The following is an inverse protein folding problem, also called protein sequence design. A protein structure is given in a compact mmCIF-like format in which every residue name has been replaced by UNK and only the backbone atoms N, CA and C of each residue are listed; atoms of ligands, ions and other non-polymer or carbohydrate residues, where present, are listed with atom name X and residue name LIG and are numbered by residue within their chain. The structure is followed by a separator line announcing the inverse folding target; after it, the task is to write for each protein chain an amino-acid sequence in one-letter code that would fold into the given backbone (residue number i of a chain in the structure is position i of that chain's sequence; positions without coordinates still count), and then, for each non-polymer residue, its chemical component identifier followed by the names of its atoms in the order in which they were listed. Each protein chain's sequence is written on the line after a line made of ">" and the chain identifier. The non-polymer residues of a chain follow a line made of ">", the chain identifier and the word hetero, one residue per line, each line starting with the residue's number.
data_IF_998061861160
#
_entry.id   IF_998061861160
#
_cell.length_a   1.000
_cell.length_b   1.000
_cell.length_c   1.000
_cell.angle_alpha   90.00
_cell.angle_beta   90.00
_cell.angle_gamma   90.00
#
_symmetry.space_group_name_H-M   'P 1'
#
loop_
_entity.id
_entity.type
_entity.pdbx_description
1 polymer ?
#
# COMPACT_ATOMS: atom_id res chain seq x y z
N UNK A 1 -10.81 -21.20 -1.52
CA UNK A 1 -11.32 -19.80 -2.44
C UNK A 1 -11.56 -20.74 -3.26
N UNK A 2 -12.47 -20.38 -4.30
CA UNK A 2 -12.61 -20.50 -5.39
C UNK A 2 -12.49 -19.47 -6.56
N UNK A 3 -10.74 -20.33 -7.19
CA UNK A 3 -10.41 -19.44 -8.40
C UNK A 3 -9.80 -20.10 -9.56
N UNK A 4 -9.51 -19.53 -10.36
CA UNK A 4 -8.79 -20.44 -11.27
C UNK A 4 -7.67 -21.66 -11.40
N UNK A 5 -6.94 -21.73 -10.25
CA UNK A 5 -6.01 -22.41 -9.72
C UNK A 5 -6.72 -23.79 -9.12
N UNK A 6 -7.59 -23.46 -8.83
CA UNK A 6 -8.76 -24.73 -8.17
C UNK A 6 -9.48 -25.07 -8.98
N UNK A 7 -10.13 -24.34 -9.78
CA UNK A 7 -10.90 -24.67 -10.61
C UNK A 7 -10.60 -25.68 -11.76
N UNK A 8 -9.88 -25.75 -12.58
CA UNK A 8 -9.39 -25.64 -13.59
C UNK A 8 -9.68 -24.82 -14.86
N UNK A 9 -8.60 -25.16 -16.08
CA UNK A 9 -9.09 -23.89 -17.25
C UNK A 9 -10.72 -24.43 -17.91
N UNK A 10 -10.89 -25.40 -18.19
CA UNK A 10 -12.15 -25.86 -18.69
C UNK A 10 -13.46 -24.55 -17.88
N UNK A 11 -13.98 -24.82 -16.00
CA UNK A 11 -14.76 -24.24 -15.77
C UNK A 11 -14.59 -22.79 -15.46
N UNK A 12 -12.95 -22.48 -15.44
CA UNK A 12 -12.49 -21.34 -15.37
C UNK A 12 -13.03 -20.34 -16.74
N UNK A 13 -13.21 -21.05 -18.23
CA UNK A 13 -13.45 -20.06 -19.34
C UNK A 13 -15.37 -20.81 -19.27
N UNK A 14 -16.05 -21.57 -18.86
CA UNK A 14 -17.53 -21.62 -18.81
C UNK A 14 -17.76 -20.22 -18.30
N UNK A 15 -17.30 -19.95 -16.81
CA UNK A 15 -17.73 -18.83 -15.81
C UNK A 15 -17.30 -17.39 -16.49
N UNK A 16 -15.87 -17.47 -17.57
CA UNK A 16 -15.76 -16.39 -17.81
C UNK A 16 -16.88 -16.07 -18.93
N UNK A 17 -17.32 -16.72 -19.91
CA UNK A 17 -18.05 -17.19 -20.80
C UNK A 17 -19.34 -16.60 -20.50
N UNK A 18 -19.56 -16.90 -19.33
CA UNK A 18 -20.74 -16.57 -18.37
C UNK A 18 -21.02 -15.05 -17.94
N UNK A 19 -19.60 -14.41 -18.27
CA UNK A 19 -19.84 -12.48 -17.77
C UNK A 19 -19.59 -12.57 -15.84
N UNK A 20 -19.23 -13.66 -15.48
CA UNK A 20 -19.35 -14.38 -14.15
C UNK A 20 -18.12 -13.08 -13.27
N UNK A 21 -18.40 -12.24 -12.54
CA UNK A 21 -17.60 -11.61 -11.90
C UNK A 21 -16.36 -12.06 -11.28
N UNK A 22 -14.84 -11.32 -11.51
CA UNK A 22 -13.97 -11.67 -10.98
C UNK A 22 -12.88 -10.84 -10.90
N UNK A 23 -11.68 -10.95 -10.13
CA UNK A 23 -10.99 -9.90 -9.82
C UNK A 23 -9.76 -10.66 -10.01
N UNK A 24 -8.42 -9.70 -9.85
CA UNK A 24 -6.96 -10.51 -10.42
C UNK A 24 -6.25 -10.42 -9.09
N UNK A 25 -5.62 -11.34 -8.85
CA UNK A 25 -4.85 -11.32 -7.48
C UNK A 25 -3.25 -11.98 -7.95
N UNK A 26 -2.32 -11.13 -6.50
CA UNK A 26 -1.40 -11.35 -6.97
C UNK A 26 -1.05 -12.77 -6.99
N UNK A 27 -0.39 -13.86 -7.62
CA UNK A 27 -0.03 -15.47 -6.48
C UNK A 27 1.29 -15.18 -6.27
N UNK A 28 1.21 -15.41 -5.00
CA UNK A 28 2.21 -14.97 -3.98
C UNK A 28 3.19 -16.25 -3.82
N UNK A 29 4.92 -16.78 -4.28
CA UNK A 29 5.61 -17.73 -4.08
C UNK A 29 5.34 -18.56 -3.29
N UNK A 30 5.45 -19.49 -2.66
CA UNK A 30 5.60 -20.07 -1.50
C UNK A 30 6.45 -20.97 -1.07
N UNK A 31 6.96 -20.65 0.48
CA UNK A 31 8.20 -20.77 0.77
C UNK A 31 9.68 -19.94 0.51
N UNK A 32 9.62 -19.09 0.29
CA UNK A 32 10.67 -17.62 -0.06
C UNK A 32 10.95 -16.89 1.09
N UNK A 33 11.88 -16.22 0.94
CA UNK A 33 12.28 -15.24 1.80
C UNK A 33 12.31 -13.83 1.10
N UNK A 34 11.46 -13.01 1.17
CA UNK A 34 11.44 -11.57 0.70
C UNK A 34 12.40 -10.30 1.08
N UNK A 35 13.09 -9.82 0.64
CA UNK A 35 14.17 -9.28 0.95
C UNK A 35 14.10 -7.72 0.54
N UNK A 36 13.49 -6.49 1.38
CA UNK A 36 13.23 -4.91 1.53
C UNK A 36 14.53 -4.56 1.96
N UNK A 37 15.22 -3.60 1.15
CA UNK A 37 16.19 -2.78 1.64
C UNK A 37 15.84 -1.68 1.45
N UNK A 38 15.51 -0.92 3.08
CA UNK A 38 15.16 0.02 3.49
C UNK A 38 16.07 0.91 3.94
N UNK A 39 15.91 2.03 3.66
CA UNK A 39 17.42 3.46 3.45
C UNK A 39 17.16 3.52 5.70
N UNK A 40 16.09 3.59 5.88
CA UNK A 40 15.97 4.25 6.98
C UNK A 40 15.81 3.01 8.45
N UNK A 41 14.84 1.57 8.03
CA UNK A 41 15.00 0.65 8.13
C UNK A 41 16.18 0.21 8.40
N UNK A 42 16.40 -0.46 7.39
CA UNK A 42 17.83 -1.42 7.36
C UNK A 42 17.20 -2.49 6.29
N UNK A 43 17.32 -3.37 6.41
CA UNK A 43 17.23 -4.62 5.76
C UNK A 43 16.41 -5.57 6.52
N UNK A 44 14.98 -5.64 6.00
CA UNK A 44 13.81 -6.34 6.28
C UNK A 44 13.67 -7.55 5.55
N UNK A 45 13.58 -8.92 6.64
CA UNK A 45 13.03 -10.41 5.92
C UNK A 45 11.81 -10.56 6.21
N UNK A 46 11.15 -10.51 5.23
CA UNK A 46 9.64 -11.41 5.63
C UNK A 46 9.51 -12.89 4.99
N UNK A 47 8.95 -14.00 5.52
CA UNK A 47 8.52 -14.83 4.75
C UNK A 47 7.19 -14.98 3.88
N UNK A 48 7.37 -14.92 1.62
CA UNK A 48 6.47 -14.75 1.79
C UNK A 48 5.30 -15.41 1.75
N UNK A 49 4.77 -16.45 2.89
CA UNK A 49 3.67 -17.33 3.93
C UNK A 49 2.70 -16.51 4.51
N UNK A 50 3.59 -15.08 4.83
CA UNK A 50 2.86 -14.14 5.84
C UNK A 50 2.53 -12.81 4.81
N UNK A 51 2.73 -13.13 3.22
CA UNK A 51 2.14 -11.87 2.71
C UNK A 51 0.89 -12.74 2.21
N UNK A 52 -0.59 -12.15 1.68
CA UNK A 52 -1.23 -12.22 1.52
C UNK A 52 -1.76 -12.03 0.00
N UNK A 53 -1.86 -13.23 -0.93
CA UNK A 53 -2.77 -12.66 -2.31
C UNK A 53 -3.54 -11.62 -2.31
N UNK A 54 -2.86 -10.64 -2.42
CA UNK A 54 -3.49 -9.26 -2.50
C UNK A 54 -4.47 -9.14 -4.00
N UNK A 55 -5.48 -8.51 -3.82
CA UNK A 55 -6.27 -7.96 -5.22
C UNK A 55 -5.31 -6.94 -5.34
N UNK A 56 -5.12 -7.27 -6.89
CA UNK A 56 -4.54 -6.20 -7.85
C UNK A 56 -5.32 -5.67 -8.82
N UNK A 57 -6.43 -6.14 -9.27
CA UNK A 57 -7.49 -5.54 -10.28
C UNK A 57 -8.95 -5.91 -9.71
N UNK A 58 -9.85 -4.80 -9.52
CA UNK A 58 -11.46 -5.09 -8.32
C UNK A 58 -12.00 -5.47 -9.91
N UNK A 59 -13.21 -5.95 -9.93
CA UNK A 59 -14.32 -6.32 -10.87
C UNK A 59 -14.62 -5.16 -11.72
N UNK A 60 -14.61 -4.01 -11.27
CA UNK A 60 -14.93 -2.93 -12.16
C UNK A 60 -13.63 -2.24 -13.19
N UNK A 61 -12.70 -3.06 -12.98
CA UNK A 61 -11.55 -2.93 -13.67
C UNK A 61 -10.28 -2.13 -13.31
N UNK A 62 -11.14 -1.54 -12.33
CA UNK A 62 -10.09 0.01 -11.58
C UNK A 62 -8.64 -1.17 -11.14
N UNK A 63 -7.77 -0.77 -11.07
CA UNK A 63 -6.69 -1.04 -9.62
C UNK A 63 -6.78 -0.69 -8.58
N UNK A 64 -6.20 -1.55 -7.97
CA UNK A 64 -5.99 -1.03 -6.44
C UNK A 64 -4.38 -0.61 -6.15
N UNK A 65 -4.42 0.51 -5.36
CA UNK A 65 -3.35 1.26 -4.66
C UNK A 65 -1.78 0.39 -4.64
N UNK A 66 -1.88 -1.23 -4.91
CA UNK A 66 -0.45 -1.74 -4.88
C UNK A 66 -0.45 -2.10 -6.45
N UNK A 67 -0.99 -2.02 -6.97
CA UNK A 67 -1.08 -2.47 -8.78
C UNK A 67 -0.54 -0.82 -9.35
N UNK A 68 -1.39 -0.14 -9.14
CA UNK A 68 -1.18 1.49 -9.72
C UNK A 68 -0.30 2.27 -9.44
N UNK A 69 0.05 2.07 -7.72
CA UNK A 69 1.69 2.43 -7.33
C UNK A 69 2.69 2.09 -8.34
N UNK A 70 2.89 0.54 -8.10
CA UNK A 70 4.00 -0.24 -8.66
C UNK A 70 4.10 0.46 -10.53
N UNK A 71 3.09 0.32 -11.15
CA UNK A 71 3.13 0.39 -12.30
C UNK A 71 3.15 2.36 -12.74
N UNK A 72 2.74 2.85 -11.88
CA UNK A 72 3.18 4.36 -11.86
C UNK A 72 4.72 4.96 -11.60
N UNK A 73 4.72 4.04 -10.36
CA UNK A 73 6.58 4.55 -9.57
C UNK A 73 6.93 3.84 -10.93
N UNK A 74 7.66 2.45 -11.75
CA UNK A 74 8.46 2.39 -12.88
C UNK A 74 7.92 3.26 -14.44
N UNK A 75 6.47 3.34 -14.72
CA UNK A 75 6.60 4.54 -15.85
C UNK A 75 6.74 5.34 -16.28
N UNK A 76 7.20 6.24 -14.42
CA UNK A 76 6.92 7.60 -14.37
C UNK A 76 8.93 7.78 -14.10
N UNK A 77 9.32 6.80 -13.53
CA UNK A 77 10.71 6.34 -13.59
C UNK A 77 11.42 6.57 -12.27
N UNK A 78 10.76 6.53 -11.34
CA UNK A 78 10.73 7.22 -9.88
C UNK A 78 12.01 6.18 -9.28
N UNK A 79 12.87 6.78 -8.86
CA UNK A 79 14.56 6.20 -8.28
C UNK A 79 14.49 6.57 -6.50
N UNK A 80 13.55 7.01 -5.84
CA UNK A 80 13.40 6.71 -4.68
C UNK A 80 11.90 6.87 -4.05
N UNK A 81 11.20 5.87 -3.31
CA UNK A 81 10.12 5.90 -2.65
C UNK A 81 10.03 6.04 -1.43
N UNK A 82 9.62 8.03 -0.63
CA UNK A 82 10.06 8.00 0.56
C UNK A 82 8.22 7.96 0.94
N UNK A 83 8.14 7.23 1.95
CA UNK A 83 6.61 7.46 2.50
C UNK A 83 6.49 6.87 3.88
N UNK A 84 5.41 6.99 4.75
CA UNK A 84 5.40 6.81 6.17
C UNK A 84 5.58 5.62 6.18
N UNK A 85 6.13 4.64 7.41
CA UNK A 85 6.09 3.70 7.70
C UNK A 85 5.03 2.98 8.05
N UNK A 86 3.62 3.18 7.52
CA UNK A 86 2.79 2.40 7.70
C UNK A 86 2.07 1.48 6.55
N UNK A 87 3.03 1.72 5.33
CA UNK A 87 3.45 1.54 4.13
C UNK A 87 4.34 -0.02 4.52
N UNK A 88 5.53 -0.33 5.38
CA UNK A 88 6.45 -0.73 5.42
C UNK A 88 5.89 -2.62 5.28
N UNK A 89 5.22 -2.42 5.82
CA UNK A 89 4.27 -3.98 6.12
C UNK A 89 4.03 -4.06 4.65
N UNK A 90 3.80 -3.50 3.40
CA UNK A 90 3.27 -3.49 2.16
C UNK A 90 4.41 -3.63 1.17
N UNK A 91 5.59 -3.35 1.58
CA UNK A 91 6.61 -2.94 0.90
C UNK A 91 7.24 -4.78 0.27
N UNK A 92 7.05 -5.81 0.84
CA UNK A 92 7.59 -7.17 0.41
C UNK A 92 6.23 -7.60 -0.97
N UNK A 93 5.14 -6.94 -0.99
CA UNK A 93 4.40 -7.57 -1.95
C UNK A 93 4.92 -6.29 -2.95
N UNK A 94 5.36 -4.99 -2.42
CA UNK A 94 5.40 -4.54 -3.70
C UNK A 94 7.00 -5.04 -4.56
N UNK A 95 7.73 -5.32 -4.05
CA UNK A 95 8.98 -5.91 -4.28
C UNK A 95 8.38 -7.32 -5.18
N UNK A 96 7.78 -8.00 -4.83
CA UNK A 96 6.92 -9.37 -5.28
C UNK A 96 6.30 -8.67 -6.86
N UNK A 97 5.80 -7.79 -6.75
CA UNK A 97 5.22 -7.45 -7.62
C UNK A 97 5.90 -6.77 -8.84
N UNK A 98 7.25 -6.17 -8.38
CA UNK A 98 7.98 -5.86 -9.61
C UNK A 98 8.89 -6.90 -9.88
N UNK A 99 9.24 -7.80 -9.26
CA UNK A 99 10.06 -9.03 -9.62
C UNK A 99 8.69 -10.26 -10.66
N UNK A 100 7.41 -9.98 -10.59
CA UNK A 100 6.66 -10.81 -11.41
C UNK A 100 6.46 -9.93 -12.59
N UNK A 101 6.46 -8.52 -12.78
CA UNK A 101 6.36 -7.81 -13.85
C UNK A 101 7.77 -7.53 -14.74
N UNK A 102 9.09 -8.51 -13.86
CA UNK A 102 10.54 -8.21 -14.77
C UNK A 102 10.89 -6.87 -14.82
N UNK A 103 10.52 -6.14 -13.77
CA UNK A 103 10.80 -4.77 -13.75
C UNK A 103 11.82 -4.67 -12.06
N UNK A 104 12.68 -5.49 -12.23
CA UNK A 104 13.55 -4.91 -10.45
C UNK A 104 14.87 -4.49 -10.93
N UNK A 105 15.27 -4.17 -11.90
CA UNK A 105 16.24 -3.73 -12.38
C UNK A 105 16.14 -2.16 -12.37
N UNK A 106 15.04 -1.66 -12.24
CA UNK A 106 14.08 -0.01 -12.35
C UNK A 106 13.15 0.01 -11.46
N UNK A 107 13.05 -1.33 -9.70
CA UNK A 107 12.50 -0.63 -8.49
C UNK A 107 13.77 0.01 -7.81
N UNK A 108 12.42 0.93 -7.23
CA UNK A 108 12.85 2.20 -6.63
C UNK A 108 14.13 1.83 -5.37
N UNK A 109 14.41 2.80 -5.00
CA UNK A 109 14.91 2.70 -3.39
C UNK A 109 13.57 2.55 -2.35
N UNK A 110 13.37 2.07 -1.53
CA UNK A 110 12.15 2.95 -0.06
C UNK A 110 12.89 3.22 1.03
N UNK A 111 12.45 4.06 1.44
CA UNK A 111 12.58 4.82 3.05
C UNK A 111 11.79 5.01 3.77
N UNK A 112 11.01 4.37 4.48
CA UNK A 112 9.87 4.33 5.23
C UNK A 112 10.09 5.01 6.66
N UNK A 113 9.79 6.92 6.33
CA UNK A 113 9.74 7.17 8.04
C UNK A 113 8.89 7.40 8.88
N UNK A 114 9.53 7.07 10.36
CA UNK A 114 8.63 6.86 11.33
C UNK A 114 7.59 7.52 11.45
N UNK A 115 6.46 7.56 11.82
CA UNK A 115 5.56 8.24 12.67
C UNK A 115 5.96 9.07 13.51
N UNK A 116 5.21 10.34 13.42
CA UNK A 116 4.81 11.56 14.58
C UNK A 116 4.45 10.96 15.46
N UNK A 117 5.50 10.76 17.07
CA UNK A 117 4.87 10.75 18.57
C UNK A 117 4.25 11.94 18.92
N UNK A 118 3.47 11.84 19.85
CA UNK A 118 2.88 12.53 21.21
C UNK A 118 4.11 13.46 21.56
N UNK A 119 3.75 14.87 22.01
CA UNK A 119 5.13 15.36 22.87
C UNK A 119 4.87 14.72 24.24
N UNK A 120 3.96 14.13 24.73
CA UNK A 120 3.65 13.46 25.79
C UNK A 120 2.99 12.14 25.61
N UNK A 121 3.45 11.52 26.89
CA UNK A 121 2.62 10.02 26.57
C UNK A 121 2.87 8.06 25.32
N UNK A 122 2.39 7.65 25.44
CA UNK A 122 3.03 6.82 24.13
C UNK A 122 1.91 6.87 23.03
N UNK A 123 2.40 6.91 22.00
CA UNK A 123 1.24 6.66 20.95
C UNK A 123 1.48 7.94 19.15
N UNK A 124 0.55 7.88 18.65
CA UNK A 124 1.00 8.15 17.17
C UNK A 124 0.43 10.14 17.49
N UNK A 125 0.87 10.83 17.32
CA UNK A 125 0.00 12.74 16.64
C UNK A 125 -1.05 11.98 16.30
N UNK A 126 -1.97 12.62 16.34
CA UNK A 126 -3.07 12.62 16.07
C UNK A 126 -4.18 14.14 16.05
N UNK A 127 -4.95 14.86 15.19
CA UNK A 127 -5.60 15.77 14.93
C UNK A 127 -6.16 15.86 16.52
N UNK A 128 -7.40 15.47 17.24
CA UNK A 128 -7.23 15.37 18.62
C UNK A 128 -6.68 15.74 19.61
N UNK A 129 -5.16 15.66 19.13
CA UNK A 129 -4.12 15.98 20.63
C UNK A 129 -3.47 17.36 20.21
N UNK A 130 -3.65 17.94 18.88
CA UNK A 130 -3.29 18.96 18.52
C UNK A 130 -4.06 19.92 18.83
N UNK A 131 -5.90 19.54 18.91
CA UNK A 131 -6.83 20.38 19.22
C UNK A 131 -6.69 20.41 21.02
N UNK A 132 -6.10 19.42 21.74
CA UNK A 132 -6.03 19.32 23.56
C UNK A 132 -4.84 19.88 23.82
N UNK A 133 -3.44 19.91 22.82
CA UNK A 133 -2.66 20.44 23.52
C UNK A 133 -2.22 22.20 22.60
N UNK A 134 -3.44 22.33 21.87
CA UNK A 134 -3.05 23.92 21.03
C UNK A 134 -2.42 24.45 20.16
N UNK A 135 -2.17 23.37 19.74
CA UNK A 135 -1.35 23.58 18.14
C UNK A 135 -2.27 23.36 17.11
N UNK A 136 -1.81 23.89 16.10
CA UNK A 136 -2.23 23.25 14.45
C UNK A 136 -1.44 22.06 14.17
N UNK A 137 -2.58 21.12 13.26
CA UNK A 137 -2.08 19.87 12.84
C UNK A 137 -2.05 20.16 11.23
N UNK A 138 -2.17 21.25 10.72
CA UNK A 138 -2.75 21.16 9.26
C UNK A 138 -2.07 22.89 8.89
N UNK A 139 -1.37 22.86 7.76
CA UNK A 139 -0.35 24.27 7.64
C UNK A 139 -1.57 25.13 7.16
N UNK A 140 -2.86 24.94 6.60
CA UNK A 140 -3.39 25.64 5.58
C UNK A 140 -5.03 25.10 6.78
N UNK A 141 -5.66 26.34 6.73
CA UNK A 141 -6.88 26.10 7.00
C UNK A 141 -8.43 25.39 6.53
N UNK A 142 -7.80 24.03 6.48
CA UNK A 142 -9.19 23.04 6.11
C UNK A 142 -10.52 22.98 6.84
N UNK A 143 -11.33 24.08 7.10
CA UNK A 143 -12.12 23.67 7.12
C UNK A 143 -13.19 22.28 6.59
N UNK A 144 -13.62 21.60 7.51
CA UNK A 144 -14.35 20.42 7.58
C UNK A 144 -15.78 20.57 7.88
N UNK A 145 -16.33 20.50 6.77
CA UNK A 145 -17.81 20.37 6.18
C UNK A 145 -18.24 19.48 7.06
N UNK A 146 -18.50 19.12 8.12
CA UNK A 146 -19.18 17.87 9.04
C UNK A 146 -19.78 18.63 10.19
N UNK A 147 -20.92 18.99 10.45
CA UNK A 147 -21.40 20.01 11.66
C UNK A 147 -20.80 21.26 12.19
N UNK A 148 -20.66 22.37 11.37
CA UNK A 148 -21.24 23.24 12.00
C UNK A 148 -19.70 23.65 13.15
N UNK A 149 -18.37 23.61 12.83
CA UNK A 149 -17.89 24.61 13.66
C UNK A 149 -16.45 24.32 12.78
N UNK A 150 -16.09 25.95 12.70
CA UNK A 150 -15.24 26.29 11.65
C UNK A 150 -13.70 26.39 12.61
N UNK A 151 -13.19 25.95 12.39
CA UNK A 151 -11.31 25.84 12.86
C UNK A 151 -11.20 26.93 12.22
N UNK A 152 -11.11 28.12 13.42
CA UNK A 152 -9.77 29.09 12.67
C UNK A 152 -8.42 29.00 12.75
N UNK A 153 -7.52 28.32 12.05
CA UNK A 153 -6.32 29.31 12.17
C UNK A 153 -5.71 30.44 12.33
N UNK A 154 -4.74 30.59 13.58
CA UNK A 154 -4.94 32.24 13.85
C UNK A 154 -3.79 32.36 12.27
N UNK A 155 -3.68 33.49 11.77
CA UNK A 155 -2.65 34.36 10.85
C UNK A 155 -1.36 34.57 11.75
#
# INVERSE_FOLDING_TARGET
>A
MRNSISLGKEKTEELLAANTPWVIRLKIPTGEEVIVEDMVRGTVRVSSNEIDDKVLLKGDGMPTYHLANVVDDHLMEITHVIRGEEWLPSTPLHVLLYRALGWEDTMPKFAHLPLLIKPTGKGKLSKRDGDKMGFPVCSSSLATSFKGRIFNGVS
#
